data_IF_566073474102
#
_entry.id   IF_566073474102
#
_cell.length_a   1.000
_cell.length_b   1.000
_cell.length_c   1.000
_cell.angle_alpha   90.00
_cell.angle_beta   90.00
_cell.angle_gamma   90.00
#
_symmetry.space_group_name_H-M   'P 1'
#
loop_
_entity.id
_entity.type
_entity.pdbx_description
1 polymer ?
#
# COMPACT_ATOMS: atom_id res chain seq x y z
N UNK A 1 -88.27 -28.65 17.77
CA UNK A 1 -86.93 -27.76 18.60
C UNK A 1 -85.47 -29.06 18.45
N UNK A 2 -84.58 -28.01 17.81
CA UNK A 2 -83.11 -28.15 17.66
C UNK A 2 -82.59 -29.84 18.00
N UNK A 3 -81.69 -30.42 17.34
CA UNK A 3 -80.86 -31.56 17.59
C UNK A 3 -79.26 -31.31 17.94
N UNK A 4 -78.62 -31.92 19.00
CA UNK A 4 -77.34 -31.60 18.48
C UNK A 4 -76.76 -32.52 18.31
N UNK A 5 -76.20 -32.78 16.80
CA UNK A 5 -75.23 -33.30 16.17
C UNK A 5 -73.86 -32.64 15.72
N UNK A 6 -72.86 -32.80 17.07
CA UNK A 6 -71.63 -32.12 16.50
C UNK A 6 -70.41 -32.96 16.43
N UNK A 7 -70.45 -33.00 14.93
CA UNK A 7 -69.19 -33.35 14.54
C UNK A 7 -67.97 -33.90 15.45
N UNK A 8 -67.60 -35.60 15.17
CA UNK A 8 -66.39 -36.17 14.86
C UNK A 8 -65.77 -35.64 13.78
N UNK A 9 -64.38 -36.12 14.24
CA UNK A 9 -63.87 -36.53 13.02
C UNK A 9 -63.34 -34.97 11.91
N UNK A 10 -62.18 -35.08 11.47
CA UNK A 10 -60.33 -35.25 11.12
C UNK A 10 -59.60 -34.17 11.25
N UNK A 11 -58.94 -34.82 12.53
CA UNK A 11 -57.58 -34.04 12.46
C UNK A 11 -56.51 -34.96 11.96
N UNK A 12 -56.12 -35.39 11.00
CA UNK A 12 -54.92 -35.51 10.56
C UNK A 12 -53.84 -34.94 9.27
N UNK A 13 -52.75 -33.98 9.24
CA UNK A 13 -52.10 -34.08 8.26
C UNK A 13 -51.34 -32.64 7.84
N UNK A 14 -50.19 -32.60 8.42
CA UNK A 14 -49.25 -31.43 8.42
C UNK A 14 -48.31 -31.53 9.45
N UNK A 15 -47.50 -32.54 9.50
CA UNK A 15 -45.96 -33.01 10.18
C UNK A 15 -45.57 -33.84 9.58
N UNK A 16 -44.68 -33.79 8.73
CA UNK A 16 -44.10 -34.54 8.06
C UNK A 16 -43.19 -34.54 6.55
N UNK A 17 -42.47 -33.54 6.83
CA UNK A 17 -41.10 -33.99 5.66
C UNK A 17 -40.19 -32.62 5.49
N UNK A 18 -40.36 -31.52 6.53
CA UNK A 18 -38.92 -30.08 6.14
C UNK A 18 -38.51 -30.43 7.16
N UNK A 19 -36.95 -31.54 7.67
CA UNK A 19 -36.43 -31.82 8.81
C UNK A 19 -35.11 -32.41 8.08
N UNK A 20 -34.62 -32.39 7.08
CA UNK A 20 -33.10 -33.26 6.53
C UNK A 20 -31.99 -32.55 5.48
N UNK A 21 -32.18 -30.88 5.53
CA UNK A 21 -31.54 -30.63 4.37
C UNK A 21 -31.12 -28.70 5.19
N UNK A 22 -29.89 -29.09 5.94
CA UNK A 22 -29.92 -27.66 6.64
C UNK A 22 -28.04 -27.53 6.83
N UNK A 23 -27.70 -28.89 6.99
CA UNK A 23 -25.91 -28.76 6.95
C UNK A 23 -24.38 -29.21 6.78
N UNK A 24 -24.74 -28.43 5.04
CA UNK A 24 -23.70 -28.48 4.45
C UNK A 24 -23.04 -27.20 3.97
N UNK A 25 -23.20 -25.84 5.33
CA UNK A 25 -22.45 -24.91 5.07
C UNK A 25 -20.57 -25.09 5.30
N UNK A 26 -20.16 -24.73 3.90
CA UNK A 26 -18.98 -24.99 3.42
C UNK A 26 -18.67 -23.11 4.82
N UNK A 27 -17.63 -24.12 5.45
CA UNK A 27 -16.96 -22.94 6.03
C UNK A 27 -15.78 -22.41 5.38
N UNK A 28 -16.25 -21.30 4.45
CA UNK A 28 -14.99 -20.34 4.26
C UNK A 28 -14.00 -19.67 5.20
N UNK A 29 -12.72 -20.34 5.36
CA UNK A 29 -11.69 -20.21 6.47
C UNK A 29 -11.57 -18.63 6.56
N UNK A 30 -11.84 -18.10 7.34
CA UNK A 30 -11.65 -16.54 7.44
C UNK A 30 -10.79 -15.93 6.98
N UNK A 31 -10.38 -15.01 5.74
CA UNK A 31 -9.58 -14.20 4.76
C UNK A 31 -9.05 -14.17 6.30
N UNK A 32 -7.39 -14.58 6.35
CA UNK A 32 -6.48 -13.87 6.96
C UNK A 32 -6.59 -12.47 6.29
N UNK A 33 -7.06 -10.93 6.94
CA UNK A 33 -6.69 -9.86 6.08
C UNK A 33 -4.91 -9.71 6.51
N UNK A 34 -4.23 -9.36 5.81
CA UNK A 34 -3.22 -9.13 5.61
C UNK A 34 -2.33 -8.36 6.72
N UNK A 35 -2.24 -8.14 8.06
CA UNK A 35 -1.84 -7.08 9.00
C UNK A 35 -1.34 -6.41 7.89
N UNK A 36 -1.33 -4.96 7.98
CA UNK A 36 -0.95 -3.81 7.22
C UNK A 36 1.11 -3.70 7.91
N UNK A 37 1.56 -3.92 7.44
CA UNK A 37 3.04 -3.81 7.26
C UNK A 37 3.61 -2.84 8.14
N UNK A 38 3.88 -2.65 9.46
CA UNK A 38 3.64 -1.81 10.29
C UNK A 38 4.88 -0.12 10.11
N UNK A 39 4.92 -0.09 8.59
CA UNK A 39 5.72 0.83 7.98
C UNK A 39 5.04 1.96 7.07
N UNK A 40 5.09 3.28 7.30
CA UNK A 40 4.74 4.22 6.76
C UNK A 40 4.72 3.77 5.26
N UNK A 41 3.61 3.89 4.24
CA UNK A 41 3.49 3.63 2.98
C UNK A 41 4.32 4.87 1.91
N UNK A 42 5.13 5.09 1.01
CA UNK A 42 5.13 6.46 0.59
C UNK A 42 4.13 6.50 -0.45
N UNK A 43 4.44 8.09 -0.31
CA UNK A 43 3.48 8.44 -1.36
C UNK A 43 3.87 8.48 -2.53
N UNK A 44 4.34 8.30 -3.31
CA UNK A 44 4.84 8.22 -4.42
C UNK A 44 6.36 7.04 -4.57
N UNK A 45 6.68 6.02 -5.46
CA UNK A 45 7.35 5.37 -5.98
C UNK A 45 8.14 5.88 -7.23
N UNK A 46 8.97 6.23 -7.66
CA UNK A 46 9.57 6.61 -8.74
C UNK A 46 10.84 5.74 -9.33
N UNK A 47 10.88 4.88 -10.31
CA UNK A 47 12.21 4.51 -10.94
C UNK A 47 12.85 5.13 -12.14
N UNK A 48 14.54 5.15 -11.57
CA UNK A 48 15.20 5.81 -12.77
C UNK A 48 15.59 7.07 -12.19
N UNK A 49 14.86 7.16 -10.97
CA UNK A 49 15.24 8.64 -10.06
C UNK A 49 16.19 9.53 -10.44
N UNK A 50 16.35 11.15 -11.14
CA UNK A 50 16.67 11.94 -11.10
C UNK A 50 16.53 13.20 -11.03
N UNK A 51 17.73 13.87 -10.21
CA UNK A 51 17.39 14.72 -9.77
C UNK A 51 18.62 15.96 -9.36
N UNK A 52 18.82 17.65 -9.93
CA UNK A 52 20.39 17.84 -10.17
C UNK A 52 19.80 19.07 -9.31
N UNK A 53 20.71 19.60 -8.61
CA UNK A 53 20.57 21.04 -8.41
C UNK A 53 21.75 21.93 -8.84
N UNK A 54 21.17 23.26 -9.00
CA UNK A 54 21.37 23.96 -9.36
C UNK A 54 21.85 25.44 -8.72
N UNK A 55 22.87 26.22 -9.11
CA UNK A 55 23.28 27.74 -8.61
C UNK A 55 23.10 28.87 -9.33
N UNK A 56 22.44 29.59 -9.55
CA UNK A 56 22.68 30.67 -11.06
C UNK A 56 22.21 29.69 -12.48
N UNK A 57 21.62 28.92 -12.08
CA UNK A 57 21.77 27.97 -14.13
C UNK A 57 22.38 26.75 -13.64
N UNK A 58 23.77 27.29 -13.15
CA UNK A 58 25.04 26.06 -12.97
C UNK A 58 24.95 24.72 -12.18
N UNK A 59 24.64 23.69 -12.25
CA UNK A 59 24.66 22.57 -12.03
C UNK A 59 25.81 22.09 -11.25
N UNK A 60 25.55 22.17 -9.74
CA UNK A 60 26.05 21.36 -8.22
C UNK A 60 26.41 20.26 -8.30
N UNK A 61 25.67 19.70 -8.52
CA UNK A 61 25.30 17.74 -8.24
C UNK A 61 24.18 17.69 -8.71
N UNK A 62 24.39 16.13 -9.31
CA UNK A 62 22.81 15.72 -9.95
C UNK A 62 22.97 13.79 -9.16
N UNK A 63 21.94 13.89 -8.69
CA UNK A 63 21.73 12.54 -8.11
C UNK A 63 20.81 11.57 -8.79
N UNK A 64 21.62 10.32 -9.26
CA UNK A 64 20.98 9.48 -10.08
C UNK A 64 20.34 8.22 -8.85
N UNK A 65 19.24 7.55 -9.57
CA UNK A 65 18.67 6.67 -8.61
C UNK A 65 18.07 5.34 -8.94
N UNK A 66 18.61 4.42 -8.81
CA UNK A 66 17.50 2.88 -9.28
C UNK A 66 16.65 3.20 -8.95
N UNK A 67 15.58 3.78 -7.56
CA UNK A 67 14.38 3.96 -7.41
C UNK A 67 14.35 5.26 -6.05
N UNK A 68 13.09 5.59 -6.03
CA UNK A 68 12.99 6.94 -4.86
C UNK A 68 11.78 6.45 -4.46
N UNK A 69 11.77 6.56 -3.14
CA UNK A 69 10.12 6.85 -2.15
C UNK A 69 9.68 7.86 -1.63
N UNK A 70 9.61 8.44 -1.78
CA UNK A 70 8.97 9.89 -1.64
C UNK A 70 7.83 10.28 -0.51
N UNK A 71 8.17 10.80 0.75
CA UNK A 71 7.62 11.08 1.73
C UNK A 71 7.49 12.18 2.55
N UNK A 72 6.30 13.01 1.43
CA UNK A 72 5.52 14.52 1.70
C UNK A 72 5.66 14.66 3.26
N UNK A 73 4.73 14.23 3.87
CA UNK A 73 4.51 14.06 5.45
C UNK A 73 6.00 14.64 6.17
N UNK A 74 7.11 13.66 5.51
CA UNK A 74 8.29 13.90 6.22
C UNK A 74 9.51 15.11 5.59
N UNK A 75 8.61 15.60 4.75
CA UNK A 75 9.61 16.12 4.01
C UNK A 75 11.09 15.41 3.02
N UNK A 76 10.48 13.86 3.02
CA UNK A 76 11.89 12.53 2.90
C UNK A 76 12.10 12.66 1.60
N UNK A 77 12.95 11.98 0.30
CA UNK A 77 12.91 10.87 -0.82
C UNK A 77 14.15 9.86 0.29
N UNK A 78 13.62 8.38 -0.29
CA UNK A 78 14.71 7.40 0.21
C UNK A 78 15.11 6.99 -1.19
N UNK A 79 16.60 7.52 -1.54
CA UNK A 79 16.94 6.85 -2.61
C UNK A 79 17.89 5.73 -2.68
N UNK A 80 17.53 4.84 -3.67
CA UNK A 80 18.11 3.28 -3.32
C UNK A 80 18.82 3.09 -4.72
N UNK A 81 20.16 2.88 -4.96
CA UNK A 81 21.31 2.15 -5.99
C UNK A 81 21.61 3.66 -6.61
N UNK A 82 22.79 4.56 -5.48
CA UNK A 82 22.46 6.03 -5.08
C UNK A 82 23.85 6.25 -6.43
N UNK A 83 24.02 7.19 -7.24
CA UNK A 83 25.24 7.92 -7.65
C UNK A 83 25.03 9.12 -7.31
N UNK A 84 26.16 10.01 -6.65
CA UNK A 84 25.83 11.79 -7.03
C UNK A 84 27.31 12.02 -7.87
N UNK A 85 26.89 12.70 -9.00
CA UNK A 85 28.03 13.42 -9.97
C UNK A 85 28.04 15.39 -9.08
N UNK A 86 29.31 15.07 -8.35
CA UNK A 86 29.51 16.91 -8.09
C UNK A 86 30.52 17.52 -9.21
N UNK A 87 29.87 18.79 -9.43
CA UNK A 87 30.10 19.71 -10.76
C UNK A 87 31.29 20.82 -10.09
N UNK A 88 32.09 21.46 -11.21
CA UNK A 88 32.97 22.71 -10.39
C UNK A 88 32.10 23.66 -10.96
N UNK A 89 33.11 24.90 -10.98
CA UNK A 89 32.74 26.52 -11.35
C UNK A 89 32.67 26.18 -13.13
N UNK A 90 33.11 25.09 -14.14
CA UNK A 90 32.70 25.45 -14.96
C UNK A 90 31.86 24.47 -15.69
N UNK A 91 31.42 23.82 -14.86
CA UNK A 91 30.17 22.52 -14.84
C UNK A 91 30.67 21.26 -15.51
N UNK A 92 32.45 20.80 -14.99
CA UNK A 92 33.26 19.60 -15.42
C UNK A 92 32.94 19.02 -13.88
N UNK A 93 32.33 17.81 -14.09
CA UNK A 93 32.27 16.93 -12.72
C UNK A 93 33.96 16.80 -12.07
N UNK A 94 33.60 17.03 -10.97
CA UNK A 94 34.59 17.09 -10.19
C UNK A 94 35.05 15.81 -8.92
N UNK A 95 33.84 14.89 -9.22
CA UNK A 95 34.06 13.90 -8.15
C UNK A 95 32.66 13.22 -8.59
N UNK A 96 32.64 12.04 -7.89
CA UNK A 96 31.59 11.23 -7.63
C UNK A 96 30.93 10.07 -6.40
N UNK A 97 30.17 10.21 -6.03
CA UNK A 97 29.64 9.60 -4.49
C UNK A 97 28.80 8.14 -5.15
N UNK A 98 29.19 7.49 -4.46
CA UNK A 98 28.20 6.05 -4.90
C UNK A 98 27.83 5.21 -3.60
N UNK A 99 26.21 5.18 -3.42
CA UNK A 99 25.78 4.81 -2.04
C UNK A 99 24.93 3.09 -2.68
N UNK A 100 24.13 2.42 -1.64
CA UNK A 100 23.06 1.83 -1.48
C UNK A 100 21.96 2.67 -1.19
N UNK A 101 22.02 3.26 -0.60
CA UNK A 101 21.38 4.40 -0.10
C UNK A 101 21.47 5.50 0.43
N UNK A 102 20.48 6.32 0.20
CA UNK A 102 20.63 7.37 0.68
C UNK A 102 19.08 8.62 1.34
N UNK A 103 19.28 9.50 1.39
CA UNK A 103 18.14 10.12 2.42
C UNK A 103 18.31 11.65 2.33
N UNK A 104 17.30 12.10 1.10
CA UNK A 104 17.63 13.56 1.03
C UNK A 104 16.30 14.36 1.51
N UNK A 105 16.67 15.17 2.51
CA UNK A 105 15.50 16.12 3.24
C UNK A 105 15.39 17.17 2.05
N UNK A 106 13.79 17.21 1.60
CA UNK A 106 13.47 18.22 0.56
C UNK A 106 13.43 19.76 0.78
N UNK A 107 13.55 20.19 2.05
CA UNK A 107 13.44 21.38 2.41
C UNK A 107 14.71 22.11 2.47
N UNK A 108 15.76 21.16 3.33
CA UNK A 108 17.16 21.18 3.74
C UNK A 108 18.15 20.96 2.37
N UNK A 109 17.92 20.45 1.86
CA UNK A 109 18.06 20.11 0.51
C UNK A 109 19.94 18.86 0.86
N UNK A 110 19.67 18.37 2.39
CA UNK A 110 20.56 17.68 2.62
C UNK A 110 20.65 16.21 2.49
N UNK A 111 21.53 15.50 2.25
CA UNK A 111 21.57 13.96 2.01
C UNK A 111 22.49 13.69 3.05
N UNK A 112 22.14 12.36 3.60
CA UNK A 112 22.36 11.77 4.91
C UNK A 112 22.89 10.28 4.06
#
# INVERSE_FOLDING_TARGET
MLLPFSRRSSWPLLIGCALALGCLGCGEAPRAVPEPSGGELPDQEVSDFVVTETDAGQPQWTLYARSAAIYNARNQIVARGVRVDFFDDKGTRSSTLTAREGELNQQRRDMV
#
